data_IF_609210017885
#
_entry.id   IF_609210017885
#
_cell.length_a   1.000
_cell.length_b   1.000
_cell.length_c   1.000
_cell.angle_alpha   90.00
_cell.angle_beta   90.00
_cell.angle_gamma   90.00
#
_symmetry.space_group_name_H-M   'P 1'
#
loop_
_entity.id
_entity.type
_entity.pdbx_description
1 polymer ?
#
# COMPACT_ATOMS: atom_id res chain seq x y z
N UNK A 1 21.49 27.56 18.90
CA UNK A 1 21.56 26.91 17.42
C UNK A 1 20.00 26.26 17.32
N UNK A 2 19.56 25.95 15.87
CA UNK A 2 18.76 25.30 15.96
C UNK A 2 19.05 23.66 15.97
N UNK A 3 18.33 22.60 16.40
CA UNK A 3 19.14 21.31 16.19
C UNK A 3 17.83 20.28 15.57
N UNK A 4 18.22 20.11 14.28
CA UNK A 4 17.16 18.91 13.56
C UNK A 4 17.35 17.35 14.81
N UNK A 5 16.59 17.66 15.85
CA UNK A 5 16.64 16.33 16.29
C UNK A 5 15.72 15.59 15.12
N UNK A 6 16.15 14.46 14.77
CA UNK A 6 14.85 13.78 13.90
C UNK A 6 14.37 12.90 15.17
N UNK A 7 12.89 12.97 15.91
CA UNK A 7 12.51 12.65 16.21
C UNK A 7 11.28 11.39 15.79
N UNK A 8 11.60 9.85 16.15
CA UNK A 8 10.85 8.88 15.78
C UNK A 8 9.08 9.60 16.03
N UNK A 9 8.68 9.14 14.31
CA UNK A 9 6.88 9.88 14.67
C UNK A 9 6.25 8.57 13.72
N UNK A 10 5.17 7.87 14.11
CA UNK A 10 4.99 7.82 13.86
C UNK A 10 3.91 7.73 12.91
N UNK A 11 3.74 9.03 12.31
CA UNK A 11 3.21 9.91 11.02
C UNK A 11 3.59 9.33 9.75
N UNK A 12 5.15 9.26 9.72
CA UNK A 12 6.10 8.62 8.87
C UNK A 12 5.22 7.53 8.00
N UNK A 13 5.41 6.63 8.85
CA UNK A 13 4.57 4.85 8.03
C UNK A 13 3.78 5.25 7.90
N UNK A 14 2.67 5.89 8.46
CA UNK A 14 0.80 6.00 8.00
C UNK A 14 1.23 6.86 7.23
N UNK A 15 2.41 7.84 7.22
CA UNK A 15 2.02 8.75 5.39
C UNK A 15 2.27 7.82 4.57
N UNK A 16 3.29 6.82 4.64
CA UNK A 16 3.97 5.89 3.44
C UNK A 16 2.50 5.09 3.30
N UNK A 17 1.99 4.58 3.99
CA UNK A 17 1.06 3.52 4.06
C UNK A 17 -0.21 4.23 3.47
N UNK A 18 -1.11 5.28 3.45
CA UNK A 18 -1.63 6.26 3.06
C UNK A 18 -1.78 7.11 1.72
N UNK A 19 -0.53 7.03 1.68
CA UNK A 19 -0.06 7.86 0.59
C UNK A 19 -0.58 6.47 -0.49
N UNK A 20 -0.03 5.02 -0.20
CA UNK A 20 0.56 4.29 -1.33
C UNK A 20 -1.59 3.67 -1.81
N UNK A 21 -2.19 3.49 -0.89
CA UNK A 21 -3.22 3.28 -0.83
C UNK A 21 -3.86 4.10 -1.33
N UNK A 22 -3.96 5.58 -0.84
CA UNK A 22 -4.36 6.48 -1.91
C UNK A 22 -4.71 6.69 -3.20
N UNK A 23 -3.09 6.10 -3.96
CA UNK A 23 -3.13 5.85 -5.09
C UNK A 23 -3.51 4.96 -5.73
N UNK A 24 -3.62 4.05 -5.19
CA UNK A 24 -4.69 2.88 -5.54
C UNK A 24 -6.19 2.51 -6.03
N UNK A 25 -6.30 3.24 -5.03
CA UNK A 25 -7.82 3.77 -5.01
C UNK A 25 -7.96 4.87 -6.05
N UNK A 26 -7.29 5.83 -6.13
CA UNK A 26 -7.42 6.83 -7.23
C UNK A 26 -7.25 5.89 -8.80
N UNK A 27 -6.40 5.21 -8.85
CA UNK A 27 -6.18 4.66 -10.13
C UNK A 27 -7.10 3.57 -10.53
N UNK A 28 -6.89 2.46 -9.80
CA UNK A 28 -8.52 0.94 -9.76
C UNK A 28 -9.37 1.88 -9.75
N UNK A 29 -10.01 2.64 -8.56
CA UNK A 29 -11.58 3.10 -8.27
C UNK A 29 -12.06 4.22 -9.66
N UNK A 30 -10.67 5.14 -10.35
CA UNK A 30 -11.13 5.59 -11.58
C UNK A 30 -11.92 5.19 -12.65
N UNK A 31 -11.06 3.84 -12.84
CA UNK A 31 -10.88 2.85 -14.18
C UNK A 31 -12.59 2.18 -13.87
N UNK A 32 -13.06 2.25 -12.15
CA UNK A 32 -14.57 1.55 -12.49
C UNK A 32 -15.25 2.22 -12.72
N UNK A 33 -14.76 3.47 -11.87
CA UNK A 33 -15.80 4.78 -11.45
C UNK A 33 -16.39 5.27 -13.19
N UNK A 34 -15.35 5.57 -13.94
CA UNK A 34 -15.56 6.62 -15.12
C UNK A 34 -15.44 5.20 -16.40
N UNK A 35 -14.86 4.01 -16.30
CA UNK A 35 -14.52 3.11 -17.26
C UNK A 35 -13.38 3.59 -18.41
N UNK A 36 -12.40 4.14 -17.88
CA UNK A 36 -11.49 5.06 -18.08
C UNK A 36 -9.92 4.92 -17.45
N UNK A 37 -8.85 3.85 -18.10
CA UNK A 37 -8.98 3.72 -19.67
C UNK A 37 -9.29 2.61 -19.30
N UNK A 38 -9.99 1.78 -20.62
CA UNK A 38 -10.24 0.83 -21.13
C UNK A 38 -9.16 -0.64 -20.74
N UNK A 39 -9.87 -1.38 -19.99
CA UNK A 39 -9.18 -2.64 -20.23
C UNK A 39 -8.64 -3.22 -20.92
N UNK A 40 -7.30 -3.46 -21.21
CA UNK A 40 -6.03 -3.65 -22.41
C UNK A 40 -5.48 -4.24 -22.13
N UNK A 41 -5.00 -5.12 -22.39
CA UNK A 41 -4.08 -5.87 -21.68
C UNK A 41 -2.58 -5.01 -21.19
N UNK A 42 -2.25 -4.03 -22.25
CA UNK A 42 -1.10 -2.93 -21.71
C UNK A 42 -1.73 -1.88 -20.62
N UNK A 43 -2.91 -1.90 -20.48
CA UNK A 43 -4.00 -1.03 -19.49
C UNK A 43 -3.51 -1.72 -18.16
N UNK A 44 -4.08 -3.37 -18.21
CA UNK A 44 -3.74 -4.23 -17.10
C UNK A 44 -2.66 -4.21 -16.75
N UNK A 45 -1.71 -4.32 -17.61
CA UNK A 45 -0.63 -4.93 -16.84
C UNK A 45 0.22 -3.62 -16.36
N UNK A 46 0.13 -2.51 -17.00
CA UNK A 46 0.69 -0.95 -16.15
C UNK A 46 -0.16 -0.74 -14.73
N UNK A 47 -1.77 -0.97 -14.83
CA UNK A 47 -2.41 -1.15 -13.69
C UNK A 47 -2.25 -1.96 -12.70
N UNK A 48 -1.85 -3.60 -13.41
CA UNK A 48 -0.97 -4.45 -12.07
C UNK A 48 0.29 -4.47 -11.29
N UNK A 49 0.92 -3.68 -12.21
CA UNK A 49 2.53 -3.58 -12.12
C UNK A 49 2.44 -1.97 -10.66
N UNK A 50 1.71 -1.27 -11.12
CA UNK A 50 0.99 0.25 -9.82
C UNK A 50 0.07 -0.67 -8.59
N UNK A 51 -0.32 -1.52 -8.70
CA UNK A 51 -0.69 -2.06 -7.44
C UNK A 51 0.19 -2.69 -6.95
N UNK A 52 1.10 -3.48 -7.34
CA UNK A 52 2.25 -4.05 -6.84
C UNK A 52 2.84 -2.90 -5.94
N UNK A 53 3.49 -2.22 -7.07
CA UNK A 53 4.51 -1.22 -6.25
C UNK A 53 4.27 0.21 -5.63
N UNK A 54 2.92 0.45 -6.14
CA UNK A 54 2.93 1.43 -5.07
C UNK A 54 1.55 1.24 -3.68
N UNK A 55 0.54 0.78 -4.21
CA UNK A 55 -0.33 0.36 -2.55
C UNK A 55 0.49 -0.74 -2.48
N UNK A 56 0.51 -1.80 -2.69
CA UNK A 56 1.00 -2.91 -2.35
C UNK A 56 2.58 -2.84 -1.51
N UNK A 57 3.41 -2.59 -2.28
CA UNK A 57 4.72 -2.55 -1.64
C UNK A 57 4.64 -1.13 -0.31
N UNK A 58 4.14 -0.50 -0.76
CA UNK A 58 4.30 0.80 0.09
C UNK A 58 3.47 0.38 1.66
N UNK A 59 2.52 0.13 1.47
CA UNK A 59 1.66 -0.69 2.43
C UNK A 59 2.20 -1.96 3.23
N UNK A 60 3.14 -2.55 2.34
CA UNK A 60 3.84 -3.60 3.20
C UNK A 60 5.20 -3.05 4.00
N UNK A 61 6.12 -2.22 3.21
CA UNK A 61 6.93 -1.23 3.75
C UNK A 61 6.43 -0.56 5.44
N UNK A 62 5.41 0.03 5.07
CA UNK A 62 4.17 0.55 6.50
C UNK A 62 4.45 -0.27 7.17
N UNK A 63 3.72 -1.19 6.98
CA UNK A 63 3.42 -2.22 8.15
C UNK A 63 4.60 -2.69 8.52
N UNK A 64 5.67 -3.24 8.39
CA UNK A 64 6.73 -3.67 8.38
C UNK A 64 7.44 -2.48 8.94
N UNK A 65 7.46 -1.27 8.81
CA UNK A 65 8.58 -0.26 9.73
C UNK A 65 7.68 0.09 10.96
N UNK A 66 6.27 -0.40 10.93
CA UNK A 66 5.85 0.06 12.39
C UNK A 66 5.80 -1.10 13.15
N UNK A 67 5.98 -2.28 13.02
CA UNK A 67 6.15 -3.61 13.84
C UNK A 67 7.52 -3.17 14.17
N UNK A 68 8.34 -3.36 13.36
CA UNK A 68 9.83 -3.12 13.69
C UNK A 68 10.22 -1.80 14.53
N UNK A 69 9.33 -0.94 14.49
CA UNK A 69 9.69 0.41 15.42
C UNK A 69 9.00 0.12 16.80
N UNK A 70 7.67 -0.87 16.21
CA UNK A 70 6.84 -0.98 18.33
C UNK A 70 8.06 -1.99 18.50
N UNK A 71 8.32 -3.01 18.20
CA UNK A 71 8.98 -4.48 18.75
C UNK A 71 10.90 -4.29 19.02
N UNK A 72 11.78 -3.74 17.68
CA UNK A 72 12.50 -4.04 18.26
C UNK A 72 13.22 -2.67 18.60
N UNK A 73 13.06 -1.47 18.05
CA UNK A 73 13.62 -0.31 18.49
C UNK A 73 13.11 0.32 19.20
N UNK A 74 11.41 -0.14 19.75
CA UNK A 74 10.62 0.58 20.61
C UNK A 74 10.22 1.91 20.82
N UNK A 75 10.46 2.55 19.30
CA UNK A 75 10.20 4.03 18.97
C UNK A 75 9.01 4.57 18.84
N UNK A 76 7.73 4.17 18.48
CA UNK A 76 6.48 4.09 18.64
C UNK A 76 5.87 3.09 19.66
N UNK A 77 4.81 3.72 20.46
CA UNK A 77 3.85 3.78 21.22
C UNK A 77 2.41 3.91 21.14
N UNK A 78 1.96 2.81 21.72
CA UNK A 78 0.29 3.23 21.19
C UNK A 78 0.08 1.98 20.67
N UNK A 79 -1.19 1.26 21.47
CA UNK A 79 -1.73 0.16 21.05
C UNK A 79 -2.35 0.23 19.50
N UNK A 80 -3.13 1.33 18.89
CA UNK A 80 -3.51 1.39 17.86
C UNK A 80 -2.38 1.04 16.71
N UNK A 81 -1.25 1.51 17.03
CA UNK A 81 -0.47 1.11 16.27
C UNK A 81 -0.36 0.01 15.62
N UNK A 82 -0.42 -1.23 16.16
CA UNK A 82 -0.54 -2.66 16.44
C UNK A 82 -1.56 -2.84 15.31
N UNK A 83 -2.42 -1.73 15.16
CA UNK A 83 -3.81 -2.22 14.14
C UNK A 83 -3.36 -1.60 12.64
N UNK A 84 -2.81 -0.33 12.93
CA UNK A 84 -2.71 -0.08 11.47
C UNK A 84 -1.14 -0.99 11.26
N UNK A 85 -0.10 -1.35 11.57
CA UNK A 85 0.80 -2.24 10.79
C UNK A 85 -0.06 -3.77 10.91
N UNK A 86 -0.88 -3.66 11.16
CA UNK A 86 -1.58 -4.93 10.61
C UNK A 86 -2.16 -4.65 9.54
N UNK A 87 -2.93 -4.03 9.60
CA UNK A 87 -3.63 -3.67 8.16
C UNK A 87 -3.11 -3.38 7.03
N UNK A 88 -1.94 -2.11 7.38
CA UNK A 88 -1.08 -2.07 6.41
C UNK A 88 -0.67 -3.24 5.63
N UNK A 89 -0.17 -4.45 6.61
CA UNK A 89 0.54 -5.80 5.89
C UNK A 89 -0.29 -6.31 5.35
N UNK A 90 -1.48 -6.41 5.73
CA UNK A 90 -2.58 -6.96 5.30
C UNK A 90 -2.77 -6.70 3.70
N UNK A 91 -3.22 -5.52 3.99
CA UNK A 91 -3.50 -4.67 2.73
C UNK A 91 -2.39 -4.70 1.57
N UNK A 92 -1.27 -4.90 1.75
CA UNK A 92 -0.01 -4.95 0.90
C UNK A 92 -0.25 -5.82 0.48
N UNK A 93 -0.18 -7.21 1.26
CA UNK A 93 -0.22 -8.71 0.56
C UNK A 93 -1.93 -8.29 -0.91
N UNK A 94 -2.96 -8.07 0.10
CA UNK A 94 -4.09 -7.98 -0.70
C UNK A 94 -3.75 -7.47 -2.26
N UNK A 95 -2.94 -6.28 -2.26
CA UNK A 95 -2.54 -5.31 -3.53
C UNK A 95 -1.77 -6.58 -4.16
N UNK A 96 -0.85 -6.97 -3.59
CA UNK A 96 0.10 -8.28 -4.82
C UNK A 96 -0.75 -8.73 -5.07
N UNK A 97 -1.86 -9.27 -4.73
CA UNK A 97 -2.29 -10.17 -5.42
C UNK A 97 -3.42 -10.13 -6.26
N UNK A 98 -3.78 -8.68 -6.14
CA UNK A 98 -4.74 -7.65 -7.35
C UNK A 98 -3.85 -7.46 -8.10
N UNK A 99 -2.89 -7.25 -7.81
CA UNK A 99 -2.16 -6.43 -9.28
C UNK A 99 -1.12 -7.58 -9.32
N UNK A 100 -0.93 -8.18 -8.99
CA UNK A 100 -0.55 -9.59 -9.66
C UNK A 100 -1.34 -10.43 -10.68
N UNK A 101 -2.42 -10.54 -10.26
CA UNK A 101 -3.31 -10.95 -11.14
C UNK A 101 -3.79 -10.31 -12.15
N UNK A 102 -3.24 -8.58 -12.24
CA UNK A 102 -3.97 -8.25 -13.35
C UNK A 102 -2.55 -8.31 -14.11
N UNK A 103 -1.36 -8.27 -13.50
CA UNK A 103 -0.14 -8.40 -14.30
C UNK A 103 -0.29 -9.18 -15.21
N UNK A 104 -0.38 -10.57 -14.56
CA UNK A 104 0.04 -11.74 -15.59
C UNK A 104 -1.31 -12.19 -16.38
N UNK A 105 -2.51 -11.35 -16.24
CA UNK A 105 -3.29 -11.55 -17.65
C UNK A 105 -4.63 -12.10 -16.79
N UNK A 106 -4.96 -12.47 -15.60
CA UNK A 106 -5.87 -13.31 -15.56
C UNK A 106 -7.53 -13.15 -15.93
N UNK A 107 -7.80 -12.65 -17.12
CA UNK A 107 -9.18 -12.49 -17.45
C UNK A 107 -10.18 -13.24 -17.35
N UNK A 108 -11.10 -12.53 -16.50
CA UNK A 108 -12.35 -13.31 -16.63
C UNK A 108 -12.76 -14.11 -15.21
N UNK A 109 -11.50 -13.89 -14.26
CA UNK A 109 -11.33 -14.87 -12.97
C UNK A 109 -11.86 -13.46 -11.80
N UNK A 110 -12.74 -14.22 -10.55
CA UNK A 110 -12.72 -12.95 -9.90
C UNK A 110 -11.88 -12.97 -8.86
N UNK A 111 -11.47 -11.57 -8.83
CA UNK A 111 -10.46 -10.76 -7.84
C UNK A 111 -11.10 -11.08 -6.28
N UNK A 112 -11.27 -12.36 -6.17
CA UNK A 112 -11.80 -12.17 -4.75
C UNK A 112 -10.83 -12.53 -3.74
#
# INVERSE_FOLDING_TARGET
>A
MTQFALQPSDYVPLAIGFFGLATGYFIFGGQELFGWPQSTPEVDRSMGLWGIWMPGFMQLVAGTYIFVGLTWFQVFKGAPLYMAGLAFTAYGVHWFALGGRRLIGGNGAPEA
#
